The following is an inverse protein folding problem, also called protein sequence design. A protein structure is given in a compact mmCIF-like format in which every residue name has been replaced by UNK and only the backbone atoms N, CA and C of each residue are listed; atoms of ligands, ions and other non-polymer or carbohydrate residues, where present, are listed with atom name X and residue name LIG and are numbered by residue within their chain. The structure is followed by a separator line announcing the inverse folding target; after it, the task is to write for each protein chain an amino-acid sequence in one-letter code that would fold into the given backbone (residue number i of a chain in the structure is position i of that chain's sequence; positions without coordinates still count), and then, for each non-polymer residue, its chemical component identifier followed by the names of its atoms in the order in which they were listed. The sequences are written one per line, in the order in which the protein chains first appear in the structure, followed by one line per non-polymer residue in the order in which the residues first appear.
data_IF_833635628124
#
_entry.id   IF_833635628124
#
_cell.length_a   1.000
_cell.length_b   1.000
_cell.length_c   1.000
_cell.angle_alpha   90.00
_cell.angle_beta   90.00
_cell.angle_gamma   90.00
#
_symmetry.space_group_name_H-M   'P 1'
#
loop_
_entity.id
_entity.type
_entity.pdbx_description
1 polymer ?
#
# COMPACT_ATOMS: atom_id res chain seq x y z
N UNK A 1 -14.69 -16.32 -0.25
CA UNK A 1 -13.59 -16.97 -0.31
C UNK A 1 -12.80 -16.34 0.71
N UNK A 2 -11.80 -16.80 1.09
CA UNK A 2 -11.61 -16.45 2.37
C UNK A 2 -9.87 -15.91 2.52
N UNK A 3 -9.31 -15.47 2.88
CA UNK A 3 -7.62 -14.65 2.45
C UNK A 3 -7.81 -15.35 4.14
N UNK A 4 -6.68 -16.49 3.88
CA UNK A 4 -6.07 -17.14 5.20
C UNK A 4 -4.39 -17.32 5.42
N UNK A 5 -3.69 -17.34 6.00
CA UNK A 5 -2.34 -17.39 6.34
C UNK A 5 -1.83 -18.39 5.14
N UNK A 6 -2.27 -19.03 4.51
CA UNK A 6 -1.70 -19.69 3.21
C UNK A 6 -1.67 -18.66 2.37
N UNK A 7 -2.80 -18.21 2.04
CA UNK A 7 -2.87 -17.17 0.48
C UNK A 7 -1.81 -15.97 0.60
N UNK A 8 -1.65 -15.84 2.06
CA UNK A 8 -0.86 -14.50 2.89
C UNK A 8 0.45 -14.99 2.39
N UNK A 9 1.12 -16.19 2.84
CA UNK A 9 2.64 -16.92 2.64
C UNK A 9 2.71 -16.73 1.27
N UNK A 10 1.76 -17.78 0.18
CA UNK A 10 1.77 -17.39 -1.16
C UNK A 10 2.16 -16.29 -1.49
N UNK A 11 1.24 -15.23 -1.74
CA UNK A 11 1.31 -13.92 -2.15
C UNK A 11 2.97 -13.16 -1.62
N UNK A 12 3.58 -13.57 -0.15
CA UNK A 12 4.58 -13.40 0.03
C UNK A 12 5.88 -13.71 -0.70
N UNK A 13 5.75 -15.12 -1.16
CA UNK A 13 6.43 -15.93 -1.70
C UNK A 13 6.49 -15.10 -3.38
N UNK A 14 5.48 -14.39 -3.69
CA UNK A 14 5.29 -14.36 -5.05
C UNK A 14 6.24 -12.76 -5.01
N UNK A 15 6.03 -12.02 -4.11
CA UNK A 15 6.73 -10.81 -4.08
C UNK A 15 8.20 -10.83 -3.95
N UNK A 16 8.61 -11.85 -2.80
CA UNK A 16 10.16 -12.45 -2.71
C UNK A 16 10.59 -12.22 -4.03
N UNK A 17 10.06 -13.14 -4.56
CA UNK A 17 10.28 -13.55 -6.34
C UNK A 17 10.54 -12.35 -7.30
N UNK A 18 9.80 -11.39 -7.12
CA UNK A 18 9.44 -10.26 -7.80
C UNK A 18 10.16 -9.12 -7.94
N UNK A 19 11.06 -8.58 -8.83
CA UNK A 19 12.35 -7.59 -8.83
C UNK A 19 11.78 -6.09 -8.46
N UNK A 20 10.15 -5.74 -8.03
CA UNK A 20 9.96 -4.87 -7.09
C UNK A 20 9.36 -5.24 -5.76
N UNK A 21 9.80 -6.60 -5.24
CA UNK A 21 9.72 -6.98 -3.75
C UNK A 21 8.46 -6.54 -3.23
N UNK A 22 7.49 -6.76 -4.34
CA UNK A 22 5.70 -6.53 -3.80
C UNK A 22 4.94 -7.51 -4.73
N UNK A 23 3.92 -7.63 -4.44
CA UNK A 23 2.77 -8.22 -4.99
C UNK A 23 1.84 -8.11 -4.48
N UNK A 24 0.74 -7.66 -5.85
CA UNK A 24 -0.76 -7.36 -5.40
C UNK A 24 -1.62 -8.46 -6.01
N UNK A 25 -2.18 -8.87 -5.17
CA UNK A 25 -4.07 -9.08 -4.85
C UNK A 25 -5.49 -9.05 -5.37
N UNK A 26 -5.36 -8.71 -6.60
CA UNK A 26 -7.10 -7.60 -6.61
C UNK A 26 -8.15 -8.11 -6.42
N UNK A 27 -9.07 -8.04 -5.66
CA UNK A 27 -9.82 -8.31 -4.76
C UNK A 27 -11.58 -7.99 -5.44
N UNK A 28 -11.40 -7.14 -6.40
CA UNK A 28 -12.47 -6.40 -6.93
C UNK A 28 -12.85 -7.64 -8.04
N UNK A 29 -14.74 -7.24 -8.03
CA UNK A 29 -15.54 -8.24 -9.03
C UNK A 29 -14.94 -8.46 -10.12
N UNK A 30 -14.80 -7.33 -10.81
CA UNK A 30 -14.43 -6.76 -12.53
C UNK A 30 -13.19 -6.00 -12.64
N UNK A 31 -13.17 -5.04 -13.35
CA UNK A 31 -11.57 -4.31 -14.00
C UNK A 31 -12.53 -2.91 -14.03
N UNK A 32 -14.07 -3.46 -14.48
CA UNK A 32 -14.51 -1.80 -13.97
C UNK A 32 -15.38 -1.32 -12.58
N UNK A 33 -14.86 -2.31 -11.68
CA UNK A 33 -15.33 -1.92 -9.92
C UNK A 33 -15.27 -0.84 -9.81
N UNK A 34 -16.06 0.55 -9.51
CA UNK A 34 -15.23 1.63 -8.68
C UNK A 34 -14.75 1.43 -7.19
N UNK A 35 -14.57 0.44 -6.82
CA UNK A 35 -14.30 0.13 -5.58
C UNK A 35 -12.90 -0.74 -5.48
N UNK A 36 -11.90 0.16 -5.35
CA UNK A 36 -10.37 -0.62 -5.26
C UNK A 36 -11.02 -1.56 -3.89
N UNK A 37 -9.95 -2.57 -4.07
CA UNK A 37 -9.94 -3.54 -2.70
C UNK A 37 -8.88 -4.75 -3.24
N UNK A 38 -7.80 -4.18 -2.59
CA UNK A 38 -6.36 -4.91 -3.07
C UNK A 38 -5.80 -5.29 -1.72
N UNK A 39 -4.95 -6.59 -1.52
CA UNK A 39 -4.07 -7.03 -0.97
C UNK A 39 -2.60 -6.89 -1.44
N UNK A 40 -1.42 -6.00 -0.85
CA UNK A 40 0.00 -5.63 -1.25
C UNK A 40 0.58 -6.83 -0.22
N UNK A 41 1.50 -7.78 -0.39
CA UNK A 41 2.53 -8.09 0.40
C UNK A 41 3.68 -7.64 -0.42
N UNK A 42 4.40 -7.00 0.61
CA UNK A 42 5.72 -5.85 0.70
C UNK A 42 7.03 -6.23 1.70
N UNK A 43 7.84 -6.68 0.97
CA UNK A 43 8.93 -7.04 1.22
C UNK A 43 10.01 -5.72 1.49
N UNK A 44 10.97 -5.89 2.45
CA UNK A 44 11.78 -4.75 3.22
C UNK A 44 12.94 -4.13 1.48
N UNK A 45 12.79 -3.26 1.56
CA UNK A 45 13.35 -2.71 0.24
C UNK A 45 12.32 -2.38 -0.93
N UNK A 46 11.56 -2.98 -1.17
CA UNK A 46 10.81 -2.62 -2.10
C UNK A 46 10.85 -1.21 -2.53
N UNK A 47 10.87 -1.29 -4.15
CA UNK A 47 11.17 0.42 -4.36
C UNK A 47 10.06 0.86 -4.64
N UNK A 48 9.47 1.85 -4.06
CA UNK A 48 8.21 2.84 -4.69
C UNK A 48 8.59 4.24 -4.36
N UNK A 49 8.02 4.98 -5.35
CA UNK A 49 8.77 6.53 -5.52
C UNK A 49 7.37 7.22 -4.28
N UNK A 50 7.30 8.41 -4.19
CA UNK A 50 6.71 9.13 -3.24
C UNK A 50 5.91 9.52 -4.40
N UNK A 51 4.73 9.05 -4.12
CA UNK A 51 3.28 9.41 -4.88
C UNK A 51 2.06 9.81 -4.09
N UNK A 52 1.26 10.42 -4.91
CA UNK A 52 -0.19 10.73 -4.47
C UNK A 52 -0.93 10.25 -5.60
N UNK A 53 -2.31 10.17 -5.17
CA UNK A 53 -3.71 9.95 -5.96
C UNK A 53 -4.77 11.32 -5.17
N UNK A 54 -4.63 11.83 -6.34
CA UNK A 54 -5.38 13.07 -6.64
C UNK A 54 -6.90 12.75 -6.44
N UNK A 55 -7.35 11.91 -7.08
CA UNK A 55 -8.45 12.24 -7.10
C UNK A 55 -9.89 11.09 -5.81
N UNK A 56 -8.66 10.46 -5.39
CA UNK A 56 -9.48 9.52 -4.21
C UNK A 56 -8.82 9.77 -2.72
N UNK A 57 -9.17 9.50 -1.40
CA UNK A 57 -8.41 9.17 -0.60
C UNK A 57 -8.36 7.59 -0.84
N UNK A 58 -7.20 7.06 0.17
CA UNK A 58 -6.80 5.85 0.32
C UNK A 58 -7.23 5.38 1.59
N UNK A 59 -7.65 3.93 2.12
CA UNK A 59 -7.51 3.15 3.52
C UNK A 59 -6.72 2.15 3.22
N UNK A 60 -5.88 2.48 3.76
CA UNK A 60 -4.51 1.17 4.63
C UNK A 60 -5.08 0.43 5.61
N UNK A 61 -5.14 -0.78 5.68
CA UNK A 61 -5.17 -1.59 7.03
C UNK A 61 -3.87 -2.60 7.10
N UNK A 62 -3.10 -2.35 8.15
CA UNK A 62 -1.97 -3.49 8.24
C UNK A 62 -2.76 -4.72 8.65
N UNK A 63 -2.61 -6.23 7.59
CA UNK A 63 -2.65 -6.98 7.67
C UNK A 63 -1.69 -8.31 8.55
N UNK A 64 -0.50 -8.12 8.23
CA UNK A 64 0.81 -8.92 8.64
C UNK A 64 1.93 -8.22 8.42
N UNK A 65 2.85 -8.19 9.90
CA UNK A 65 3.97 -7.82 9.43
C UNK A 65 4.30 -6.12 10.02
N UNK A 66 4.86 -4.89 9.64
CA UNK A 66 4.96 -3.84 10.36
C UNK A 66 5.71 -2.94 8.96
N UNK A 67 5.63 -2.03 9.09
CA UNK A 67 6.07 -0.81 7.78
C UNK A 67 5.61 0.65 8.40
N UNK A 68 6.28 1.22 7.58
CA UNK A 68 6.25 2.69 8.46
C UNK A 68 5.74 3.52 6.84
N UNK A 69 4.54 3.96 6.89
CA UNK A 69 4.04 5.05 6.22
C UNK A 69 4.59 6.53 6.32
N UNK A 70 5.17 6.83 5.45
CA UNK A 70 5.48 8.53 5.04
C UNK A 70 5.00 9.44 4.82
N UNK A 71 4.52 10.39 5.39
CA UNK A 71 3.74 11.42 4.32
C UNK A 71 4.99 12.87 3.96
N UNK A 72 4.19 13.25 2.88
CA UNK A 72 5.86 14.57 2.81
C UNK A 72 4.46 15.57 2.13
N UNK A 73 5.08 16.59 2.13
CA UNK A 73 4.71 17.74 1.66
C UNK A 73 5.75 18.34 0.16
N UNK A 74 4.96 18.86 -0.52
CA UNK A 74 4.72 19.46 -1.91
C UNK A 74 6.32 19.68 -2.74
N UNK A 75 7.25 19.85 -1.02
CA UNK A 75 8.24 20.77 -1.65
C UNK A 75 9.21 19.09 -1.13
N UNK A 76 8.42 17.85 -0.86
CA UNK A 76 9.58 16.71 -0.70
C UNK A 76 10.12 16.29 0.48
N UNK A 77 9.54 17.14 2.11
CA UNK A 77 9.90 17.28 3.13
C UNK A 77 9.28 16.08 3.87
N UNK A 78 8.94 15.23 4.60
CA UNK A 78 8.45 14.31 5.49
C UNK A 78 8.22 15.41 6.62
N UNK A 79 6.64 14.99 6.50
CA UNK A 79 5.84 15.82 7.59
C UNK A 79 5.22 14.46 8.44
N UNK A 80 5.28 13.69 8.15
CA UNK A 80 5.47 12.05 9.14
C UNK A 80 5.45 11.31 9.08
N UNK A 81 5.76 10.11 10.01
CA UNK A 81 6.22 8.56 9.45
C UNK A 81 4.74 8.12 10.69
N UNK A 82 4.36 7.32 10.04
CA UNK A 82 3.15 6.62 11.34
C UNK A 82 3.46 5.05 10.90
N UNK A 83 3.63 4.15 12.14
CA UNK A 83 4.09 3.14 12.28
C UNK A 83 3.35 2.14 12.19
N UNK A 84 2.73 1.22 11.51
CA UNK A 84 1.83 0.69 11.57
C UNK A 84 2.05 -0.93 11.77
N UNK A 85 1.47 -1.41 12.86
CA UNK A 85 1.80 -3.11 13.29
C UNK A 85 0.66 -3.67 13.85
N UNK A 86 0.34 -4.37 13.30
CA UNK A 86 -0.83 -5.84 14.13
C UNK A 86 -0.16 -5.82 15.64
N UNK A 87 -0.77 -5.04 16.71
CA UNK A 87 -0.88 -5.14 18.07
C UNK A 87 -0.37 -3.74 18.95
N UNK A 88 0.34 -3.00 17.59
CA UNK A 88 0.74 -1.50 17.83
C UNK A 88 -0.62 -0.27 17.85
N UNK A 89 -0.58 0.79 17.54
CA UNK A 89 -0.87 1.88 18.16
C UNK A 89 -1.62 1.88 16.89
N UNK A 90 -1.27 1.98 15.79
CA UNK A 90 -1.86 1.92 14.27
C UNK A 90 -2.25 0.81 13.27
N UNK A 91 -3.53 0.27 13.65
CA UNK A 91 -4.11 -0.45 12.49
C UNK A 91 -4.33 0.32 11.32
N UNK A 92 -5.58 1.30 10.99
CA UNK A 92 -5.84 1.75 9.81
C UNK A 92 -5.58 2.71 9.60
N UNK A 93 -4.63 3.16 8.52
CA UNK A 93 -4.54 4.67 8.17
C UNK A 93 -5.12 5.52 7.29
N UNK A 94 -6.00 6.47 6.97
CA UNK A 94 -6.66 7.23 5.76
C UNK A 94 -5.68 8.10 5.13
N UNK A 95 -4.97 8.07 4.01
CA UNK A 95 -4.63 8.49 3.55
C UNK A 95 -5.49 10.21 2.22
N UNK A 96 -5.58 11.11 2.45
CA UNK A 96 -6.33 12.53 1.99
C UNK A 96 -5.64 12.11 0.67
N UNK A 97 -6.92 12.49 -0.41
CA UNK A 97 -6.72 12.99 -1.99
C UNK A 97 -5.93 13.42 -1.96
N UNK A 98 -4.63 13.36 -2.27
CA UNK A 98 -3.53 14.30 -2.80
C UNK A 98 -2.39 14.13 -2.24
N UNK A 99 -2.16 13.62 -0.71
CA UNK A 99 -1.05 13.26 0.16
C UNK A 99 -0.09 12.63 -0.33
N UNK A 100 1.21 13.22 -0.72
CA UNK A 100 2.38 12.75 -1.15
C UNK A 100 2.82 11.87 -0.07
N UNK A 101 2.87 10.56 -0.22
CA UNK A 101 3.40 9.09 0.81
C UNK A 101 3.89 8.19 0.14
N UNK A 102 5.01 7.54 1.08
CA UNK A 102 5.59 6.27 0.50
C UNK A 102 5.64 5.41 1.55
N UNK A 103 6.04 4.38 1.44
CA UNK A 103 6.58 2.96 2.56
C UNK A 103 7.92 2.43 3.21
N UNK A 104 7.90 2.63 4.20
CA UNK A 104 8.93 1.66 4.21
C UNK A 104 9.18 0.51 5.22
N UNK A 105 9.24 -0.51 4.71
CA UNK A 105 8.65 -2.39 5.58
C UNK A 105 9.66 -2.28 6.06
N UNK A 106 9.55 -2.38 7.21
CA UNK A 106 10.41 -3.25 8.34
C UNK A 106 10.78 -5.15 8.29
N UNK A 107 9.52 -5.52 7.72
CA UNK A 107 10.13 -7.39 8.04
C UNK A 107 9.04 -7.77 6.88
N UNK A 108 9.84 -8.98 6.96
CA UNK A 108 9.50 -9.57 5.73
C UNK A 108 8.19 -10.31 6.22
N UNK A 109 6.99 -10.67 5.16
CA UNK A 109 6.21 -11.48 5.20
C UNK A 109 4.82 -9.95 5.57
N UNK A 110 5.13 -9.01 4.97
CA UNK A 110 4.28 -7.71 5.63
C UNK A 110 3.19 -7.43 4.39
N UNK A 111 1.91 -7.66 4.69
CA UNK A 111 0.66 -7.44 4.21
C UNK A 111 0.05 -6.40 4.59
N UNK A 112 -0.60 -5.45 3.42
CA UNK A 112 -1.41 -4.55 3.98
C UNK A 112 -2.82 -5.01 3.00
N UNK A 113 -3.83 -4.48 3.45
CA UNK A 113 -5.12 -4.10 2.90
C UNK A 113 -5.49 -2.69 2.43
N UNK A 114 -5.88 -2.29 0.90
CA UNK A 114 -5.88 -0.62 0.31
C UNK A 114 -7.40 -1.13 -0.09
N UNK A 115 -7.83 -0.11 0.22
CA UNK A 115 -9.07 0.69 0.09
C UNK A 115 -9.41 1.80 -0.99
N UNK A 116 -9.72 2.33 -2.07
CA UNK A 116 -9.84 3.59 -2.91
C UNK A 116 -10.85 3.34 -3.72
N UNK A 117 -11.59 4.85 -3.99
CA UNK A 117 -12.75 4.77 -4.38
C UNK A 117 -12.07 5.23 -5.83
N UNK A 118 -12.89 4.73 -6.90
CA UNK A 118 -12.70 4.78 -8.22
C UNK A 118 -12.53 3.94 -9.30
N UNK A 119 -12.29 3.33 -10.48
CA UNK A 119 -11.77 2.29 -10.94
C UNK A 119 -10.54 2.71 -10.82
N UNK A 120 -10.01 1.57 -10.91
CA UNK A 120 -8.49 1.54 -11.30
C UNK A 120 -8.08 2.23 -12.58
N UNK A 121 -6.91 3.54 -12.32
CA UNK A 121 -6.28 4.29 -13.32
C UNK A 121 -4.33 4.72 -12.96
N UNK A 122 -3.86 3.88 -13.72
CA UNK A 122 -2.11 4.34 -13.72
C UNK A 122 -2.36 5.24 -12.84
N UNK A 123 -1.10 5.30 -12.49
CA UNK A 123 -0.27 6.86 -11.84
C UNK A 123 0.48 7.71 -13.18
N UNK A 124 -0.01 9.02 -13.14
CA UNK A 124 0.84 9.73 -14.26
C UNK A 124 1.69 10.04 -13.84
N UNK A 125 2.36 10.85 -14.45
CA UNK A 125 4.30 11.07 -14.42
C UNK A 125 3.58 12.63 -13.33
N UNK A 126 2.95 13.39 -13.11
CA UNK A 126 2.60 14.47 -12.18
C UNK A 126 2.26 14.00 -10.42
N UNK A 127 1.45 12.46 -10.77
CA UNK A 127 1.27 11.79 -9.39
C UNK A 127 3.05 11.04 -9.08
N UNK A 128 4.04 11.68 -9.60
CA UNK A 128 5.04 10.73 -9.27
C UNK A 128 6.28 12.08 -8.55
N UNK A 129 6.82 12.37 -7.07
CA UNK A 129 7.75 13.09 -7.23
C UNK A 129 8.98 12.90 -7.28
N UNK A 130 9.88 13.56 -8.04
CA UNK A 130 10.90 12.87 -8.56
C UNK A 130 12.47 14.14 -8.01
#
# INVERSE_FOLDING_TARGET
MKITQEILDKLTAQAKASDRLRMSMDLRTSSNDQSQRMLNAVEPGTPLPIHRHRGSAETVVIVRGRLKERFYNDAGDMTEEILMEVGGECYVLQIPAGQWHDIDVLESGTVIFEAKDGAYAPLEEKDLMK
#
